data_IF_919524099909
#
_entry.id   IF_919524099909
#
_cell.length_a   1.000
_cell.length_b   1.000
_cell.length_c   1.000
_cell.angle_alpha   90.00
_cell.angle_beta   90.00
_cell.angle_gamma   90.00
#
_symmetry.space_group_name_H-M   'P 1'
#
loop_
_entity.id
_entity.type
_entity.pdbx_description
1 polymer ?
#
# COMPACT_ATOMS: atom_id res chain seq x y z
N UNK A 1 -11.96 -26.11 -19.57
CA UNK A 1 -12.95 -24.95 -18.63
C UNK A 1 -11.59 -24.73 -17.30
N UNK A 2 -10.63 -24.29 -17.58
CA UNK A 2 -9.61 -23.42 -16.73
C UNK A 2 -9.18 -22.38 -16.95
N UNK A 3 -9.97 -21.20 -16.85
CA UNK A 3 -9.50 -19.65 -17.18
C UNK A 3 -10.61 -18.44 -16.66
N UNK A 4 -10.50 -18.67 -15.46
CA UNK A 4 -11.46 -17.68 -14.88
C UNK A 4 -10.71 -17.14 -13.76
N UNK A 5 -9.82 -17.33 -13.05
CA UNK A 5 -9.18 -16.70 -12.03
C UNK A 5 -7.81 -15.98 -12.44
N UNK A 6 -7.52 -14.63 -13.31
CA UNK A 6 -6.67 -13.24 -13.63
C UNK A 6 -7.55 -12.63 -13.85
N UNK A 7 -7.22 -11.47 -12.90
CA UNK A 7 -7.61 -10.13 -13.04
C UNK A 7 -6.61 -9.35 -14.18
N UNK A 8 -7.18 -9.14 -15.12
CA UNK A 8 -5.92 -8.46 -16.50
C UNK A 8 -5.54 -7.29 -16.04
N UNK A 9 -4.16 -7.13 -15.77
CA UNK A 9 -3.31 -5.87 -15.39
C UNK A 9 -2.82 -4.91 -16.51
N UNK A 10 -4.35 -4.91 -17.58
CA UNK A 10 -3.36 -4.03 -18.62
C UNK A 10 -4.29 -2.69 -18.47
N UNK A 11 -5.14 -2.64 -17.92
CA UNK A 11 -5.49 -1.83 -17.37
C UNK A 11 -4.82 -0.55 -16.52
N UNK A 12 -3.73 0.19 -16.89
CA UNK A 12 -3.20 1.52 -16.23
C UNK A 12 -4.19 2.10 -15.31
N UNK A 13 -3.98 1.97 -14.04
CA UNK A 13 -4.56 2.65 -12.82
C UNK A 13 -3.98 2.37 -11.62
N UNK A 14 -3.48 3.08 -10.94
CA UNK A 14 -2.52 3.03 -9.84
C UNK A 14 -3.12 2.06 -8.69
N UNK A 15 -2.70 1.71 -7.71
CA UNK A 15 -3.57 1.95 -6.58
C UNK A 15 -3.91 3.38 -6.10
N UNK A 16 -4.87 2.90 -5.27
CA UNK A 16 -6.33 4.17 -4.90
C UNK A 16 -5.23 5.15 -4.77
N UNK A 17 -5.53 6.67 -5.41
CA UNK A 17 -4.44 7.69 -5.80
C UNK A 17 -5.21 8.59 -4.16
N UNK A 18 -4.73 8.68 -2.77
CA UNK A 18 -5.51 9.82 -2.20
C UNK A 18 -5.91 11.06 -2.81
N UNK A 19 -7.05 11.49 -2.91
CA UNK A 19 -7.81 12.43 -3.57
C UNK A 19 -7.32 14.08 -2.63
N UNK A 20 -6.64 14.84 -2.95
CA UNK A 20 -6.83 16.35 -2.53
C UNK A 20 -8.22 16.36 -2.01
N UNK A 21 -8.48 16.56 -0.68
CA UNK A 21 -9.41 17.15 -0.10
C UNK A 21 -9.23 18.55 0.18
N UNK A 22 -9.98 19.24 -0.35
CA UNK A 22 -9.91 20.54 -0.26
C UNK A 22 -10.53 21.32 0.98
N UNK A 23 -10.29 20.27 2.40
CA UNK A 23 -10.87 20.60 3.46
C UNK A 23 -10.01 20.57 4.12
N UNK A 24 -9.17 21.78 4.96
CA UNK A 24 -7.97 21.50 6.13
C UNK A 24 -8.41 21.17 7.30
N UNK A 25 -9.47 20.31 7.69
CA UNK A 25 -9.99 19.88 8.44
C UNK A 25 -10.65 18.46 8.29
N UNK A 26 -10.50 17.32 7.37
CA UNK A 26 -11.18 16.36 6.79
C UNK A 26 -10.96 15.60 8.40
N UNK A 27 -11.48 15.28 9.07
CA UNK A 27 -11.16 14.00 9.97
C UNK A 27 -12.43 12.79 9.61
N UNK A 28 -12.58 12.35 9.78
CA UNK A 28 -13.76 11.12 9.68
C UNK A 28 -13.77 11.02 11.32
N UNK A 29 -15.50 10.97 11.54
CA UNK A 29 -16.37 10.84 12.49
C UNK A 29 -15.98 9.88 13.12
N UNK A 30 -15.21 9.27 14.55
CA UNK A 30 -15.70 7.96 15.22
C UNK A 30 -16.81 7.28 15.15
N UNK A 31 -17.84 7.82 15.18
CA UNK A 31 -18.60 6.80 14.80
C UNK A 31 -18.60 6.31 13.59
N UNK A 32 -18.70 6.90 12.30
CA UNK A 32 -18.56 6.52 11.31
C UNK A 32 -17.72 5.26 10.87
N UNK A 33 -16.34 5.22 11.70
CA UNK A 33 -15.26 4.12 11.94
C UNK A 33 -16.07 3.03 12.17
N UNK A 34 -16.54 2.86 13.84
CA UNK A 34 -16.92 2.11 14.29
C UNK A 34 -18.10 1.41 13.77
N UNK A 35 -18.61 2.22 12.51
CA UNK A 35 -19.96 1.62 12.15
C UNK A 35 -19.14 0.47 11.07
N UNK A 36 -18.21 0.95 10.79
CA UNK A 36 -17.56 0.50 9.69
C UNK A 36 -16.70 -1.08 10.31
N UNK A 37 -16.64 -0.80 11.60
CA UNK A 37 -16.03 -1.96 11.65
C UNK A 37 -16.65 -3.03 12.28
N UNK A 38 -17.82 -2.31 12.73
CA UNK A 38 -19.01 -3.48 13.61
C UNK A 38 -19.63 -4.47 12.32
N UNK A 39 -19.50 -3.73 11.41
CA UNK A 39 -20.72 -4.25 9.97
C UNK A 39 -20.19 -4.68 8.80
N UNK A 40 -18.98 -4.32 8.58
CA UNK A 40 -18.47 -5.01 7.46
C UNK A 40 -16.86 -4.76 7.58
N UNK A 41 -16.24 -6.24 8.26
CA UNK A 41 -14.94 -6.47 8.16
C UNK A 41 -14.36 -7.56 6.99
N UNK A 42 -13.72 -7.59 6.53
CA UNK A 42 -13.20 -8.01 5.08
C UNK A 42 -11.54 -8.83 5.89
N UNK A 43 -11.44 -10.59 6.05
CA UNK A 43 -10.57 -11.00 7.00
C UNK A 43 -9.21 -10.85 5.73
N UNK A 44 -9.91 -11.34 4.44
CA UNK A 44 -8.51 -11.88 3.22
C UNK A 44 -8.87 -13.38 3.11
N UNK A 45 -9.22 -13.73 3.55
CA UNK A 45 -9.16 -15.67 3.73
C UNK A 45 -9.86 -16.09 2.07
N UNK A 46 -9.22 -17.53 2.04
CA UNK A 46 -9.26 -17.56 0.98
C UNK A 46 -10.77 -18.42 0.85
N UNK A 47 -11.66 -18.16 1.67
CA UNK A 47 -13.19 -18.48 1.95
C UNK A 47 -14.10 -16.89 1.63
N UNK A 48 -13.07 -15.64 2.21
CA UNK A 48 -13.66 -14.86 1.91
C UNK A 48 -14.15 -14.52 0.68
N UNK A 49 -15.96 -13.87 0.34
CA UNK A 49 -16.52 -13.31 -0.76
C UNK A 49 -16.03 -11.92 -0.37
N UNK A 50 -15.07 -11.18 -2.12
CA UNK A 50 -14.70 -10.12 -1.78
C UNK A 50 -16.03 -9.04 -2.22
N UNK A 51 -16.74 -9.78 -3.42
CA UNK A 51 -17.97 -8.93 -4.14
C UNK A 51 -19.15 -8.58 -2.34
N UNK A 52 -19.57 -9.85 -1.82
CA UNK A 52 -20.49 -9.63 -0.92
C UNK A 52 -19.82 -8.41 0.09
N UNK A 53 -18.25 -8.42 0.45
CA UNK A 53 -17.70 -7.56 1.29
C UNK A 53 -17.83 -6.09 0.64
N UNK A 54 -18.06 -5.38 -0.59
CA UNK A 54 -17.73 -4.56 -1.50
C UNK A 54 -19.23 -4.21 -1.52
N UNK A 55 -19.99 -5.19 -1.38
CA UNK A 55 -22.01 -4.52 -1.70
C UNK A 55 -22.27 -4.52 0.00
N UNK A 56 -21.76 -5.38 0.99
CA UNK A 56 -21.97 -4.51 2.55
C UNK A 56 -21.34 -3.33 2.67
N UNK A 57 -20.12 -2.83 2.36
CA UNK A 57 -19.68 -1.68 2.59
C UNK A 57 -20.08 -0.95 1.52
N UNK A 58 -20.69 -0.79 0.78
CA UNK A 58 -21.75 0.17 -0.24
C UNK A 58 -22.87 0.42 0.59
N UNK A 59 -23.57 -0.53 1.06
CA UNK A 59 -24.70 -0.54 1.88
C UNK A 59 -25.01 0.24 3.42
N UNK A 60 -23.53 -0.37 3.88
CA UNK A 60 -23.22 0.43 5.22
C UNK A 60 -23.17 1.98 5.28
N UNK A 61 -21.89 2.21 4.09
CA UNK A 61 -21.44 3.74 3.29
C UNK A 61 -22.91 4.92 3.00
N UNK A 62 -23.77 4.32 2.48
CA UNK A 62 -24.33 4.97 1.74
C UNK A 62 -25.44 5.97 2.72
N UNK A 63 -25.56 5.73 3.64
CA UNK A 63 -26.38 6.43 5.21
C UNK A 63 -25.32 7.89 5.47
N UNK A 64 -23.98 7.59 5.51
CA UNK A 64 -22.96 7.91 5.85
C UNK A 64 -22.73 9.36 5.09
N UNK A 65 -23.05 11.06 5.55
CA UNK A 65 -22.75 12.21 4.56
C UNK A 65 -22.05 13.00 5.63
N UNK A 66 -21.15 13.74 5.18
CA UNK A 66 -19.97 14.69 5.43
C UNK A 66 -20.52 16.12 4.80
N UNK A 67 -20.63 16.65 5.00
CA UNK A 67 -20.23 18.50 4.53
C UNK A 67 -19.50 18.45 3.76
N UNK A 68 -19.67 19.19 2.75
CA UNK A 68 -18.35 19.31 1.80
C UNK A 68 -17.43 18.24 1.30
N UNK A 69 -18.01 16.98 1.65
CA UNK A 69 -16.67 15.78 1.58
C UNK A 69 -17.39 14.81 0.30
N UNK A 70 -17.21 14.56 -0.81
CA UNK A 70 -17.72 13.59 -2.00
C UNK A 70 -18.25 12.44 -1.02
N UNK A 71 -19.32 11.78 -1.25
CA UNK A 71 -19.36 10.06 -1.06
C UNK A 71 -18.42 9.44 -1.51
N UNK A 72 -17.56 9.40 -2.79
CA UNK A 72 -16.40 8.70 -2.55
C UNK A 72 -15.26 8.79 -2.39
N UNK A 73 -15.06 10.28 -1.37
CA UNK A 73 -13.82 10.42 -1.02
C UNK A 73 -13.60 9.88 0.32
N UNK A 74 -15.24 9.89 1.13
CA UNK A 74 -15.65 9.35 2.17
C UNK A 74 -15.50 8.14 2.35
N UNK A 75 -16.13 7.36 1.25
CA UNK A 75 -15.90 5.79 0.95
C UNK A 75 -14.43 5.11 0.75
N UNK A 76 -13.66 5.95 0.12
CA UNK A 76 -11.96 5.85 -0.28
C UNK A 76 -11.25 6.11 1.19
N UNK A 77 -11.62 6.93 2.30
CA UNK A 77 -10.91 6.98 3.53
C UNK A 77 -11.93 6.09 4.33
N UNK A 78 -12.95 5.64 4.35
CA UNK A 78 -13.08 4.58 5.53
C UNK A 78 -13.29 3.05 4.95
N UNK A 79 -12.88 3.05 3.69
CA UNK A 79 -12.27 1.20 3.32
C UNK A 79 -11.46 1.07 4.22
N UNK A 80 -10.43 1.53 4.17
CA UNK A 80 -9.56 0.51 5.23
C UNK A 80 -9.55 -0.04 6.88
N UNK A 81 -10.55 0.60 7.19
CA UNK A 81 -11.37 0.57 8.58
C UNK A 81 -12.61 -1.11 8.36
N UNK A 82 -12.74 -1.13 6.99
CA UNK A 82 -13.72 -2.43 7.13
C UNK A 82 -12.76 -3.45 6.35
N UNK A 83 -11.27 -3.73 6.23
CA UNK A 83 -10.24 -4.67 6.26
C UNK A 83 -9.74 -4.67 7.65
N UNK A 84 -9.47 -6.33 8.02
CA UNK A 84 -8.77 -7.12 9.03
C UNK A 84 -7.66 -7.87 8.31
N UNK A 85 -7.17 -8.24 9.47
CA UNK A 85 -6.02 -9.45 9.25
C UNK A 85 -4.94 -9.09 7.94
N UNK A 86 -5.34 -10.75 7.01
CA UNK A 86 -4.34 -10.26 5.47
C UNK A 86 -4.95 -9.82 5.18
N UNK A 87 -6.39 -8.83 5.10
CA UNK A 87 -6.19 -7.77 4.84
C UNK A 87 -6.16 -6.56 4.66
N UNK A 88 -5.87 -6.28 5.94
CA UNK A 88 -4.57 -5.30 6.52
C UNK A 88 -3.28 -4.99 6.15
N UNK A 89 -3.09 -6.21 6.23
CA UNK A 89 -1.44 -6.02 5.23
C UNK A 89 -1.78 -6.36 4.29
N UNK A 90 -2.24 -6.91 3.87
CA UNK A 90 -2.25 -6.51 1.96
C UNK A 90 -2.05 -5.29 1.76
N UNK A 91 -3.19 -4.27 2.18
CA UNK A 91 -3.35 -2.94 2.14
C UNK A 91 -2.03 -2.25 2.35
N UNK A 92 -1.24 -2.31 3.93
CA UNK A 92 0.04 -2.43 4.19
C UNK A 92 1.04 -2.32 3.08
N UNK A 93 0.89 -3.71 2.12
CA UNK A 93 2.30 -3.62 1.00
C UNK A 93 1.60 -2.96 -0.10
N UNK A 94 0.57 -2.89 -0.52
CA UNK A 94 0.12 -1.93 -1.92
C UNK A 94 0.01 -0.57 -1.48
N UNK A 95 -0.17 -0.25 -0.44
CA UNK A 95 -0.21 1.01 -0.28
C UNK A 95 1.19 1.62 0.64
N UNK A 96 2.10 0.79 0.36
CA UNK A 96 3.43 1.12 1.07
C UNK A 96 4.00 2.84 0.71
N UNK A 97 4.65 3.54 1.96
CA UNK A 97 4.83 4.71 1.95
C UNK A 97 5.79 4.75 3.54
N UNK A 98 7.17 5.50 2.84
CA UNK A 98 8.31 5.70 3.58
C UNK A 98 7.36 7.14 4.51
N UNK A 99 8.08 6.67 5.56
CA UNK A 99 7.99 7.93 6.90
C UNK A 99 8.63 9.57 6.45
N UNK A 100 8.29 10.59 6.99
CA UNK A 100 9.11 11.50 6.66
C UNK A 100 10.90 11.37 7.48
N UNK A 101 10.93 10.87 8.30
CA UNK A 101 12.08 10.42 9.13
C UNK A 101 12.40 9.19 9.27
N UNK A 102 12.23 8.26 8.41
CA UNK A 102 12.27 6.68 8.25
C UNK A 102 13.40 6.46 7.43
N UNK A 103 14.71 5.52 7.75
CA UNK A 103 15.51 5.40 6.88
C UNK A 103 15.67 4.46 5.64
N UNK A 104 16.34 4.50 4.30
CA UNK A 104 16.11 3.36 3.71
C UNK A 104 16.01 1.86 4.46
N UNK A 105 16.71 1.49 5.07
CA UNK A 105 16.75 0.31 5.95
C UNK A 105 15.23 -0.15 6.84
N UNK A 106 14.99 1.05 7.39
CA UNK A 106 13.71 0.83 8.18
C UNK A 106 12.97 0.87 7.22
N UNK A 107 12.69 1.46 6.57
CA UNK A 107 11.08 1.29 5.49
C UNK A 107 11.51 -0.17 4.89
N UNK A 108 12.80 -0.78 4.66
CA UNK A 108 12.80 -1.88 3.75
C UNK A 108 12.24 -3.19 4.92
N UNK A 109 13.11 -3.12 5.77
CA UNK A 109 12.65 -3.73 7.44
C UNK A 109 11.29 -4.13 7.16
N UNK A 110 10.29 -3.06 7.61
CA UNK A 110 9.27 -2.74 7.98
C UNK A 110 8.74 -3.41 6.73
N UNK A 111 9.04 -3.11 5.39
CA UNK A 111 7.80 -3.58 4.05
C UNK A 111 8.07 -5.15 3.68
N UNK A 112 9.27 -5.69 3.97
CA UNK A 112 9.93 -6.98 4.22
C UNK A 112 8.54 -7.79 5.25
N UNK A 113 8.80 -7.11 6.19
CA UNK A 113 7.82 -7.56 7.71
C UNK A 113 5.92 -7.51 7.41
N UNK A 114 5.58 -6.55 6.57
CA UNK A 114 4.55 -6.59 6.16
C UNK A 114 4.40 -7.91 5.04
N UNK A 115 5.27 -8.00 4.34
CA UNK A 115 5.14 -8.92 3.55
C UNK A 115 4.76 -10.63 3.93
N UNK A 116 6.05 -11.11 5.16
CA UNK A 116 5.96 -12.05 6.12
C UNK A 116 4.44 -12.14 6.78
N UNK A 117 4.21 -11.23 6.92
CA UNK A 117 2.52 -10.92 7.73
C UNK A 117 1.53 -11.30 7.02
N UNK A 118 1.72 -11.83 5.57
CA UNK A 118 0.98 -12.04 4.31
C UNK A 118 1.20 -13.28 3.78
N UNK A 119 1.19 -14.33 3.74
CA UNK A 119 1.91 -15.57 3.11
C UNK A 119 1.37 -15.61 2.24
N UNK A 120 -0.02 -15.47 1.38
CA UNK A 120 -1.12 -15.55 0.51
C UNK A 120 -1.36 -14.25 -0.28
N UNK A 121 -0.41 -13.17 0.00
CA UNK A 121 -0.32 -12.15 -0.89
C UNK A 121 -0.18 -12.08 -2.41
N UNK A 122 0.27 -13.49 -2.98
CA UNK A 122 0.22 -14.35 -4.21
C UNK A 122 0.67 -12.71 -4.97
N UNK A 123 1.83 -11.82 -4.76
CA UNK A 123 2.38 -10.86 -5.38
C UNK A 123 3.63 -10.90 -6.35
N UNK A 124 3.74 -10.80 -7.16
CA UNK A 124 5.22 -11.24 -8.29
C UNK A 124 6.53 -10.45 -7.30
N UNK A 125 7.38 -10.74 -7.99
CA UNK A 125 8.82 -10.18 -7.01
C UNK A 125 8.44 -8.70 -8.06
N UNK A 126 8.49 -8.11 -8.94
CA UNK A 126 8.44 -7.36 -9.77
C UNK A 126 7.46 -6.22 -9.21
N UNK A 127 6.33 -6.67 -8.76
CA UNK A 127 5.37 -5.81 -8.07
C UNK A 127 5.61 -5.67 -6.57
N UNK A 128 6.51 -6.32 -5.97
CA UNK A 128 6.66 -6.05 -4.57
C UNK A 128 7.79 -4.83 -4.68
N UNK A 129 8.92 -4.94 -5.27
CA UNK A 129 9.70 -3.93 -5.85
C UNK A 129 8.81 -2.80 -6.39
N UNK A 130 8.19 -2.48 -7.44
CA UNK A 130 7.31 -1.25 -7.87
C UNK A 130 6.57 -0.90 -6.57
N UNK A 131 6.01 -1.01 -5.60
CA UNK A 131 5.57 -1.25 -4.84
C UNK A 131 6.25 -0.18 -3.96
N UNK A 132 7.30 -0.96 -3.42
CA UNK A 132 8.45 -0.14 -2.55
C UNK A 132 9.27 0.91 -3.11
N UNK A 133 9.45 1.43 -4.29
CA UNK A 133 10.27 2.16 -4.95
C UNK A 133 9.32 3.71 -4.72
N UNK A 134 8.10 3.06 -5.33
CA UNK A 134 7.28 4.39 -5.64
C UNK A 134 6.48 4.85 -4.27
N UNK A 135 6.54 4.08 -3.33
CA UNK A 135 6.73 4.24 -2.16
C UNK A 135 7.61 5.34 -0.88
N UNK A 136 8.66 5.22 -1.62
CA UNK A 136 10.01 5.94 -1.01
C UNK A 136 9.98 7.15 -1.33
N UNK A 137 10.69 8.38 -0.66
CA UNK A 137 10.87 9.33 -0.50
C UNK A 137 11.76 9.69 -1.87
N UNK A 138 11.92 10.70 -2.44
CA UNK A 138 12.68 11.30 -3.50
C UNK A 138 13.83 11.26 -3.56
N UNK A 139 14.55 11.45 -1.86
CA UNK A 139 16.13 10.87 -1.96
C UNK A 139 16.44 9.55 -1.70
N UNK A 140 15.59 8.93 -1.48
CA UNK A 140 15.57 7.71 -0.97
C UNK A 140 16.19 7.40 -2.71
N UNK A 141 14.87 7.27 -3.32
CA UNK A 141 14.61 6.92 -5.01
C UNK A 141 16.26 6.97 -5.67
N UNK A 142 16.71 8.57 -5.60
CA UNK A 142 17.88 9.11 -5.92
C UNK A 142 19.09 8.32 -5.69
N UNK A 143 19.60 8.00 -4.44
CA UNK A 143 20.30 7.07 -3.34
C UNK A 143 20.57 5.61 -4.40
N UNK A 144 19.11 5.17 -4.43
CA UNK A 144 19.01 3.70 -4.93
C UNK A 144 19.29 4.15 -6.96
N UNK A 145 18.97 5.01 -7.51
CA UNK A 145 19.19 5.51 -9.03
C UNK A 145 20.54 5.59 -8.78
N UNK A 146 21.43 6.10 -8.25
CA UNK A 146 23.38 6.40 -8.10
C UNK A 146 23.95 5.26 -7.79
N UNK A 147 23.07 4.21 -6.63
CA UNK A 147 24.02 3.39 -6.31
C UNK A 147 23.61 1.95 -7.59
N UNK A 148 22.62 2.11 -8.76
CA UNK A 148 22.47 0.97 -9.45
C UNK A 148 23.30 1.54 -10.81
N UNK A 149 23.73 3.13 -10.71
CA UNK A 149 24.10 3.37 -11.95
C UNK A 149 23.87 3.96 -12.94
N UNK A 150 22.30 4.26 -12.74
CA UNK A 150 21.45 4.51 -13.92
C UNK A 150 19.43 4.35 -13.31
N UNK A 151 18.96 4.49 -14.26
CA UNK A 151 17.59 4.11 -13.87
C UNK A 151 17.12 2.72 -13.23
N UNK A 152 17.31 2.66 -12.07
CA UNK A 152 16.96 1.57 -11.28
C UNK A 152 15.71 0.21 -11.46
N UNK A 153 14.50 0.87 -11.97
CA UNK A 153 13.67 0.12 -12.70
C UNK A 153 13.62 -0.50 -14.18
N UNK A 154 15.18 -0.55 -14.50
CA UNK A 154 15.46 -1.26 -16.19
C UNK A 154 16.19 -1.81 -15.42
N UNK A 155 16.52 -2.49 -14.40
CA UNK A 155 17.31 -3.70 -13.94
C UNK A 155 15.74 -4.72 -13.70
N UNK A 156 17.00 -5.99 -13.41
CA UNK A 156 15.85 -7.68 -12.88
C UNK A 156 15.42 -7.36 -11.86
N UNK A 157 13.88 -7.84 -11.61
CA UNK A 157 13.49 -7.76 -10.42
C UNK A 157 14.49 -8.21 -9.24
N UNK A 158 14.72 -9.13 -9.43
CA UNK A 158 15.84 -9.93 -8.32
C UNK A 158 17.06 -9.23 -8.69
N UNK A 159 17.68 -8.49 -9.02
CA UNK A 159 19.05 -7.14 -9.11
C UNK A 159 18.50 -6.28 -8.72
N UNK A 160 17.38 -5.94 -8.53
CA UNK A 160 16.87 -4.88 -7.47
C UNK A 160 16.87 -5.02 -6.54
N UNK A 161 15.96 -6.47 -6.02
CA UNK A 161 15.70 -6.87 -4.67
C UNK A 161 17.47 -6.84 -4.08
N UNK A 162 18.04 -7.55 -4.93
CA UNK A 162 19.65 -7.75 -3.58
C UNK A 162 20.13 -6.36 -3.65
N UNK A 163 20.42 -5.50 -5.53
CA UNK A 163 20.48 -4.17 -4.35
C UNK A 163 20.44 -3.04 -3.39
N UNK A 164 18.77 -3.65 -3.45
CA UNK A 164 18.19 -2.97 -1.92
C UNK A 164 18.68 -3.83 -0.94
N UNK A 165 18.78 -4.80 -0.73
CA UNK A 165 18.91 -5.45 0.42
C UNK A 165 20.78 -5.29 0.80
N UNK A 166 21.52 -5.26 -0.11
CA UNK A 166 22.81 -4.97 -0.24
C UNK A 166 22.98 -3.55 0.49
N UNK A 167 22.24 -2.52 0.14
CA UNK A 167 22.20 -1.14 0.51
C UNK A 167 22.04 -0.99 2.07
N UNK A 168 21.02 -1.62 2.47
CA UNK A 168 20.15 -1.62 3.88
C UNK A 168 21.02 -2.68 5.01
N UNK A 169 21.62 -3.40 4.21
CA UNK A 169 22.86 -4.40 4.57
C UNK A 169 24.14 -3.67 5.68
N UNK A 170 24.42 -2.33 4.80
CA UNK A 170 25.62 -1.91 4.50
C UNK A 170 25.30 0.05 5.52
N UNK A 171 23.78 -0.96 6.41
CA UNK A 171 23.69 0.90 6.55
C UNK A 171 24.33 1.89 7.52
N UNK A 172 25.87 1.60 7.64
CA UNK A 172 26.89 2.47 9.05
C UNK A 172 27.31 3.25 7.63
N UNK A 173 27.55 2.95 6.28
CA UNK A 173 28.27 4.32 5.59
C UNK A 173 27.33 5.27 4.79
N UNK A 174 26.12 5.15 4.53
CA UNK A 174 26.04 6.08 3.22
C UNK A 174 25.17 7.15 3.72
N UNK A 175 25.09 7.13 5.56
CA UNK A 175 24.29 8.27 5.71
C UNK A 175 25.21 10.04 6.13
N UNK A 176 26.48 9.64 5.68
CA UNK A 176 27.78 10.94 6.11
C UNK A 176 28.05 11.44 5.57
N UNK A 177 27.68 11.49 4.10
CA UNK A 177 28.28 11.72 2.84
C UNK A 177 26.95 13.21 2.32
N UNK A 178 26.11 13.44 3.33
CA UNK A 178 25.66 15.00 2.67
C UNK A 178 25.53 15.90 3.77
N UNK A 179 26.63 16.84 4.71
CA UNK A 179 26.72 17.55 4.63
C UNK A 179 26.45 18.65 3.83
#
# INVERSE_FOLDING_TARGET
>A
MKELCQPSINRRGGPIAPIPIQAMDFGLRHHMIQQVQNSCQFHGLLGDDANRHIDEFLEVTQHMKQYRVSDDALRLSLFPYSLTHHATTWNEITNFRQEPNESLFEAWERYKFSIDRCPNHNMLLVTQIDTFYNGLTLRHRDIINAAAGGTFMKKRPEECYDLIENMTAHHNHWDTSAT
#
